data_IF_689462637512
#
_entry.id   IF_689462637512
#
_cell.length_a   1.000
_cell.length_b   1.000
_cell.length_c   1.000
_cell.angle_alpha   90.00
_cell.angle_beta   90.00
_cell.angle_gamma   90.00
#
_symmetry.space_group_name_H-M   'P 1'
#
loop_
_entity.id
_entity.type
_entity.pdbx_description
1 polymer ?
#
# COMPACT_ATOMS: atom_id res chain seq x y z
N UNK A 1 -13.00 -14.29 6.22
CA UNK A 1 -13.15 -14.15 7.67
C UNK A 1 -13.72 -14.87 8.41
N UNK A 2 -12.93 -15.86 9.48
CA UNK A 2 -12.91 -16.42 10.28
C UNK A 2 -13.71 -16.46 11.36
N UNK A 3 -14.42 -17.38 12.03
CA UNK A 3 -14.59 -17.40 13.62
C UNK A 3 -14.03 -16.50 14.62
N UNK A 4 -14.72 -15.51 15.16
CA UNK A 4 -13.96 -14.75 16.40
C UNK A 4 -14.04 -16.08 17.55
N UNK A 5 -12.49 -15.86 17.74
CA UNK A 5 -12.33 -16.68 19.28
C UNK A 5 -12.28 -15.45 20.61
N UNK A 6 -13.14 -16.05 21.24
CA UNK A 6 -13.29 -15.16 22.58
C UNK A 6 -12.81 -16.07 23.61
N UNK A 7 -11.31 -16.18 23.59
CA UNK A 7 -10.53 -17.13 25.02
C UNK A 7 -10.92 -18.78 24.40
N UNK A 8 -11.52 -19.31 25.98
CA UNK A 8 -11.64 -20.68 25.63
C UNK A 8 -13.29 -20.96 25.67
N UNK A 9 -14.24 -19.58 24.89
CA UNK A 9 -15.68 -19.86 24.14
C UNK A 9 -15.46 -20.39 22.70
N UNK A 10 -16.50 -21.11 22.73
CA UNK A 10 -17.15 -21.45 21.20
C UNK A 10 -16.95 -20.18 19.95
N UNK A 11 -16.31 -20.63 19.10
CA UNK A 11 -15.96 -19.56 18.14
C UNK A 11 -17.76 -18.96 17.58
N UNK A 12 -17.64 -17.50 17.68
CA UNK A 12 -19.03 -17.00 16.76
C UNK A 12 -18.85 -16.59 15.90
N UNK A 13 -19.71 -17.33 14.43
CA UNK A 13 -19.62 -16.86 13.05
C UNK A 13 -19.19 -15.43 12.78
N UNK A 14 -18.54 -15.20 12.36
CA UNK A 14 -18.52 -13.47 12.26
C UNK A 14 -19.98 -12.71 11.79
N UNK A 15 -20.96 -13.91 11.12
CA UNK A 15 -22.33 -13.63 10.57
C UNK A 15 -22.99 -13.24 11.62
N UNK A 16 -23.16 -14.15 12.66
CA UNK A 16 -23.78 -14.11 13.60
C UNK A 16 -23.02 -12.65 14.58
N UNK A 17 -22.06 -12.77 14.66
CA UNK A 17 -21.54 -11.81 15.56
C UNK A 17 -22.24 -10.13 14.80
N UNK A 18 -21.85 -9.94 13.45
CA UNK A 18 -22.07 -8.69 13.05
C UNK A 18 -23.87 -8.31 13.36
N UNK A 19 -24.61 -9.39 13.28
CA UNK A 19 -26.24 -9.02 12.78
C UNK A 19 -27.03 -9.64 14.15
N UNK A 20 -25.92 -9.62 15.63
CA UNK A 20 -26.51 -9.56 16.62
C UNK A 20 -25.89 -9.06 17.50
N UNK A 21 -26.76 -7.91 17.72
CA UNK A 21 -26.51 -7.18 18.71
C UNK A 21 -26.23 -6.90 20.73
N UNK A 22 -27.09 -8.38 20.79
CA UNK A 22 -26.82 -8.96 22.02
C UNK A 22 -25.29 -9.43 22.37
N UNK A 23 -24.85 -10.26 21.52
CA UNK A 23 -23.10 -10.65 21.57
C UNK A 23 -22.21 -9.27 21.53
N UNK A 24 -22.35 -8.09 21.27
CA UNK A 24 -21.76 -6.83 21.96
C UNK A 24 -22.04 -6.57 23.37
N UNK A 25 -23.32 -6.92 23.85
CA UNK A 25 -23.78 -6.09 25.18
C UNK A 25 -23.04 -7.22 26.04
N UNK A 26 -22.35 -8.39 25.81
CA UNK A 26 -21.94 -9.38 27.08
C UNK A 26 -20.53 -9.29 26.85
N UNK A 27 -20.04 -8.70 26.37
CA UNK A 27 -18.12 -8.41 26.07
C UNK A 27 -18.26 -7.19 25.94
N UNK A 28 -16.77 -6.81 26.57
CA UNK A 28 -16.16 -5.70 26.98
C UNK A 28 -15.00 -5.38 25.80
N UNK A 29 -14.88 -3.50 25.72
CA UNK A 29 -13.85 -3.77 24.95
C UNK A 29 -12.60 -4.17 24.45
N UNK A 30 -12.18 -4.62 26.11
CA UNK A 30 -10.88 -5.46 25.55
C UNK A 30 -11.17 -6.99 25.63
N UNK A 31 -12.57 -7.88 25.71
CA UNK A 31 -12.94 -8.87 25.00
C UNK A 31 -12.50 -8.81 22.99
N UNK A 32 -12.89 -8.11 22.82
CA UNK A 32 -12.81 -7.39 21.18
C UNK A 32 -11.91 -6.92 20.88
N UNK A 33 -10.38 -6.10 21.55
CA UNK A 33 -9.08 -6.32 21.18
C UNK A 33 -8.91 -7.38 21.10
N UNK A 34 -8.89 -8.26 22.36
CA UNK A 34 -8.21 -9.67 22.11
C UNK A 34 -8.54 -10.72 21.22
N UNK A 35 -10.02 -10.63 20.85
CA UNK A 35 -10.79 -11.72 19.48
C UNK A 35 -10.23 -11.22 18.31
N UNK A 36 -10.08 -9.56 18.51
CA UNK A 36 -9.68 -9.34 16.78
C UNK A 36 -8.29 -9.47 16.48
N UNK A 37 -7.64 -9.38 17.73
CA UNK A 37 -6.05 -9.16 17.49
C UNK A 37 -5.55 -10.88 17.26
N UNK A 38 -6.14 -12.04 18.04
CA UNK A 38 -5.80 -13.17 18.34
C UNK A 38 -6.49 -14.22 16.75
N UNK A 39 -7.33 -13.16 15.95
CA UNK A 39 -8.20 -13.66 14.56
C UNK A 39 -7.42 -13.45 13.28
N UNK A 40 -7.28 -14.55 12.41
CA UNK A 40 -6.28 -14.35 11.38
C UNK A 40 -7.30 -13.73 10.75
N UNK A 41 -7.22 -12.57 9.78
CA UNK A 41 -7.48 -11.92 8.33
C UNK A 41 -7.34 -12.71 7.65
N UNK A 42 -8.19 -13.41 6.62
CA UNK A 42 -8.34 -13.82 5.09
C UNK A 42 -7.85 -13.02 4.18
N UNK A 43 -6.70 -13.77 3.19
CA UNK A 43 -6.00 -13.69 2.17
C UNK A 43 -6.70 -12.81 1.30
N UNK A 44 -6.20 -11.66 0.56
CA UNK A 44 -6.90 -11.44 -0.55
C UNK A 44 -6.82 -12.06 -1.83
N UNK A 45 -7.48 -12.89 -2.17
CA UNK A 45 -7.19 -14.02 -3.33
C UNK A 45 -8.76 -14.86 -3.39
N UNK A 46 -8.37 -15.81 -4.69
CA UNK A 46 -9.58 -15.65 -5.65
C UNK A 46 -10.05 -16.83 -4.69
N UNK A 47 -11.31 -17.14 -4.66
CA UNK A 47 -11.88 -18.43 -3.66
C UNK A 47 -11.80 -18.37 -1.91
N UNK A 48 -11.38 -16.91 -1.57
CA UNK A 48 -11.57 -16.71 -0.23
C UNK A 48 -12.35 -15.74 0.13
N UNK A 49 -13.42 -15.31 -0.78
CA UNK A 49 -14.42 -14.36 0.01
C UNK A 49 -16.03 -15.33 0.62
N UNK A 50 -15.96 -14.62 1.48
CA UNK A 50 -17.40 -15.63 2.53
C UNK A 50 -18.51 -15.50 1.36
N UNK A 51 -19.48 -16.86 2.32
CA UNK A 51 -20.34 -16.61 1.28
C UNK A 51 -21.71 -15.72 1.85
N UNK A 52 -21.79 -15.24 2.68
CA UNK A 52 -22.47 -13.90 2.84
C UNK A 52 -22.25 -12.69 2.15
N UNK A 53 -20.79 -12.71 1.69
CA UNK A 53 -20.78 -11.99 0.72
C UNK A 53 -20.87 -12.00 -0.70
N UNK A 54 -21.51 -13.10 -0.54
CA UNK A 54 -21.70 -13.41 -2.67
C UNK A 54 -22.22 -12.38 -3.36
N UNK A 55 -23.45 -11.79 -2.56
CA UNK A 55 -24.29 -11.26 -3.34
C UNK A 55 -23.72 -9.57 -3.39
N UNK A 56 -22.90 -8.93 -2.61
CA UNK A 56 -22.32 -7.68 -2.74
C UNK A 56 -21.18 -7.76 -3.43
N UNK A 57 -20.57 -8.94 -4.02
CA UNK A 57 -19.07 -9.03 -4.71
C UNK A 57 -19.80 -9.69 -6.19
N UNK A 58 -20.54 -9.84 -5.95
CA UNK A 58 -21.49 -9.89 -7.97
C UNK A 58 -22.01 -8.95 -8.51
N UNK A 59 -22.65 -8.02 -7.23
CA UNK A 59 -23.07 -6.53 -6.88
C UNK A 59 -22.05 -6.15 -7.96
N UNK A 60 -21.11 -5.99 -6.85
CA UNK A 60 -19.72 -5.10 -7.36
C UNK A 60 -19.40 -5.09 -9.17
N UNK A 61 -19.25 -6.52 -9.32
CA UNK A 61 -18.89 -7.51 -10.78
C UNK A 61 -19.65 -6.71 -11.96
N UNK A 62 -20.90 -6.69 -11.57
CA UNK A 62 -22.19 -5.82 -12.20
C UNK A 62 -21.75 -4.36 -12.60
N UNK A 63 -21.78 -3.69 -11.19
CA UNK A 63 -21.77 -2.28 -11.47
C UNK A 63 -20.41 -2.47 -12.39
N UNK A 64 -19.37 -2.56 -12.20
CA UNK A 64 -17.97 -2.97 -13.13
C UNK A 64 -18.40 -2.77 -14.53
N UNK A 65 -19.15 -3.99 -14.63
CA UNK A 65 -19.30 -3.69 -16.10
C UNK A 65 -20.50 -2.61 -17.04
N UNK A 66 -21.93 -2.44 -15.53
CA UNK A 66 -22.61 -1.75 -16.56
C UNK A 66 -22.22 0.17 -16.60
N UNK A 67 -21.36 0.27 -16.05
CA UNK A 67 -20.19 1.40 -15.90
C UNK A 67 -19.11 1.90 -16.51
N UNK A 68 -19.29 0.58 -17.38
CA UNK A 68 -18.43 0.31 -18.53
C UNK A 68 -16.56 0.42 -18.15
N UNK A 69 -16.18 -0.19 -17.11
CA UNK A 69 -14.99 -0.39 -16.68
C UNK A 69 -14.18 -1.28 -17.57
N UNK A 70 -12.65 -0.89 -17.99
CA UNK A 70 -12.23 -1.86 -19.12
C UNK A 70 -11.76 -3.27 -18.77
N UNK A 71 -11.07 -3.38 -18.70
CA UNK A 71 -10.30 -4.74 -18.75
C UNK A 71 -8.98 -4.94 -17.93
N UNK A 72 -8.84 -5.94 -17.36
CA UNK A 72 -8.15 -6.07 -15.82
C UNK A 72 -6.37 -5.63 -16.85
N UNK A 73 -6.00 -6.07 -17.89
CA UNK A 73 -4.71 -5.73 -18.30
C UNK A 73 -4.78 -4.15 -19.27
N UNK A 74 -6.08 -3.18 -19.14
CA UNK A 74 -5.96 -1.94 -19.54
C UNK A 74 -5.70 -1.05 -18.25
N UNK A 75 -5.94 -2.06 -16.84
CA UNK A 75 -5.47 -1.19 -15.74
C UNK A 75 -3.97 -1.63 -15.46
N UNK A 76 -3.46 -2.81 -16.24
CA UNK A 76 -2.03 -2.85 -15.83
C UNK A 76 -1.63 -2.21 -16.61
N UNK A 77 -1.91 -1.55 -18.04
CA UNK A 77 -0.57 -0.78 -18.78
C UNK A 77 -1.63 0.47 -18.68
N UNK A 78 -2.50 1.12 -17.57
CA UNK A 78 -2.67 2.06 -17.52
C UNK A 78 -1.33 2.12 -15.98
N UNK A 79 -0.87 1.95 -15.52
CA UNK A 79 -0.16 1.42 -14.53
C UNK A 79 1.21 1.44 -14.68
N UNK A 80 1.35 0.88 -16.26
CA UNK A 80 2.95 0.74 -16.92
C UNK A 80 3.57 -0.76 -16.44
N UNK A 81 2.35 -1.93 -16.41
CA UNK A 81 2.51 -2.81 -16.18
C UNK A 81 2.21 -3.52 -17.24
N UNK A 82 2.88 -4.53 -17.63
CA UNK A 82 3.12 -5.66 -18.75
C UNK A 82 1.41 -6.07 -18.97
N UNK A 83 0.85 -6.35 -20.24
CA UNK A 83 -0.35 -6.80 -20.21
C UNK A 83 -0.10 -8.41 -20.10
N UNK A 84 -0.67 -9.11 -19.31
CA UNK A 84 -0.74 -10.33 -19.76
C UNK A 84 -1.47 -10.90 -20.77
N UNK A 85 -0.50 -11.96 -21.35
CA UNK A 85 -0.69 -12.84 -22.57
C UNK A 85 -1.20 -14.32 -22.29
N UNK A 86 -1.89 -14.78 -21.44
CA UNK A 86 -2.13 -16.10 -21.66
C UNK A 86 -2.27 -15.86 -19.61
N UNK A 87 -3.60 -16.89 -19.70
CA UNK A 87 -3.92 -16.88 -18.31
C UNK A 87 -3.26 -17.42 -17.08
N UNK A 88 -2.37 -18.19 -17.65
CA UNK A 88 -1.22 -18.63 -16.75
C UNK A 88 -0.80 -17.25 -16.05
N UNK A 89 0.00 -16.36 -16.54
CA UNK A 89 0.74 -15.31 -16.33
C UNK A 89 -0.11 -14.86 -15.59
N UNK A 90 -1.57 -14.87 -14.78
CA UNK A 90 -2.09 -14.36 -13.35
C UNK A 90 -1.10 -15.32 -12.32
N UNK A 91 -0.48 -15.90 -12.23
CA UNK A 91 -0.07 -17.26 -11.51
C UNK A 91 -0.86 -17.38 -10.27
N UNK A 92 -2.31 -17.10 -9.99
CA UNK A 92 -3.07 -17.43 -9.08
C UNK A 92 -3.10 -18.99 -8.95
N UNK A 93 -3.67 -19.73 -8.50
CA UNK A 93 -3.97 -20.81 -7.77
C UNK A 93 -4.49 -21.30 -9.37
N UNK A 94 -4.31 -23.01 -9.59
CA UNK A 94 -4.14 -23.90 -11.01
C UNK A 94 -6.39 -23.84 -11.01
N UNK A 95 -6.14 -23.74 -9.79
CA UNK A 95 -8.38 -23.68 -10.09
C UNK A 95 -9.26 -22.67 -10.26
N UNK A 96 -7.99 -21.25 -9.95
CA UNK A 96 -8.76 -20.17 -10.01
C UNK A 96 -7.69 -19.47 -12.07
N UNK A 97 -7.13 -20.50 -12.42
CA UNK A 97 -6.81 -19.86 -13.39
C UNK A 97 -7.91 -21.06 -14.71
N UNK A 98 -7.64 -21.90 -14.53
CA UNK A 98 -8.97 -23.25 -15.07
C UNK A 98 -10.25 -22.22 -14.75
N UNK A 99 -10.58 -21.76 -13.91
CA UNK A 99 -11.93 -21.34 -13.89
C UNK A 99 -11.81 -19.97 -14.81
N UNK A 100 -11.02 -19.21 -15.23
CA UNK A 100 -10.91 -18.16 -15.95
C UNK A 100 -10.82 -18.36 -17.28
N UNK A 101 -10.60 -19.71 -17.88
CA UNK A 101 -10.34 -19.88 -18.38
C UNK A 101 -11.69 -20.41 -19.37
N UNK A 102 -12.71 -20.78 -18.74
CA UNK A 102 -13.83 -21.65 -18.68
C UNK A 102 -14.76 -20.05 -18.91
N UNK A 103 -14.53 -19.14 -18.27
CA UNK A 103 -15.42 -17.95 -18.08
C UNK A 103 -14.76 -17.40 -19.07
N UNK A 104 -13.92 -16.63 -19.66
CA UNK A 104 -13.75 -15.94 -20.41
C UNK A 104 -12.87 -16.33 -21.89
N UNK A 105 -13.17 -16.17 -22.92
CA UNK A 105 -12.66 -16.30 -24.38
C UNK A 105 -11.05 -16.12 -24.52
N UNK A 106 -10.35 -14.69 -23.72
CA UNK A 106 -9.24 -14.19 -23.59
C UNK A 106 -9.31 -13.41 -22.48
N UNK A 107 -7.79 -13.01 -22.62
CA UNK A 107 -6.94 -12.95 -21.47
C UNK A 107 -7.32 -11.36 -20.92
N UNK A 108 -7.87 -10.59 -22.28
CA UNK A 108 -7.63 -9.34 -22.05
C UNK A 108 -9.26 -8.68 -21.69
N UNK A 109 -10.02 -9.77 -22.02
CA UNK A 109 -11.89 -9.36 -20.97
C UNK A 109 -12.06 -9.68 -19.98
N UNK A 110 -10.89 -10.37 -19.22
CA UNK A 110 -11.50 -10.35 -17.91
C UNK A 110 -11.35 -8.99 -16.75
N UNK A 111 -12.29 -8.77 -16.16
CA UNK A 111 -13.19 -7.76 -15.55
C UNK A 111 -12.05 -7.29 -14.72
N UNK A 112 -12.00 -6.01 -14.64
CA UNK A 112 -10.74 -5.42 -13.58
C UNK A 112 -11.10 -6.28 -11.96
N UNK A 113 -12.13 -5.96 -11.61
CA UNK A 113 -12.44 -6.56 -9.98
C UNK A 113 -12.20 -8.58 -9.99
N UNK A 114 -11.82 -9.13 -11.31
CA UNK A 114 -12.06 -10.52 -11.38
C UNK A 114 -10.44 -10.74 -11.36
N UNK A 115 -9.68 -9.48 -12.35
CA UNK A 115 -8.08 -9.88 -12.27
C UNK A 115 -7.43 -9.38 -11.01
N UNK A 116 -8.11 -8.11 -10.40
CA UNK A 116 -7.20 -8.44 -9.24
C UNK A 116 -7.04 -9.41 -8.08
N UNK A 117 -8.22 -9.80 -8.16
CA UNK A 117 -8.44 -11.10 -7.14
C UNK A 117 -7.74 -12.42 -7.12
N UNK A 118 -7.33 -12.52 -8.65
CA UNK A 118 -6.80 -13.78 -9.23
C UNK A 118 -5.28 -13.75 -9.27
N UNK A 119 -4.85 -12.25 -9.46
CA UNK A 119 -3.10 -11.96 -10.05
C UNK A 119 -2.61 -12.53 -8.21
N UNK A 120 -1.62 -12.87 -8.36
CA UNK A 120 -0.49 -13.47 -7.37
C UNK A 120 -0.05 -12.35 -7.04
N UNK A 121 -0.07 -12.67 -5.13
CA UNK A 121 0.85 -11.39 -4.90
C UNK A 121 1.81 -11.13 -4.61
N UNK A 122 2.83 -10.13 -4.49
CA UNK A 122 3.80 -9.97 -4.98
C UNK A 122 5.33 -10.15 -4.17
N UNK A 123 5.78 -10.90 -4.38
CA UNK A 123 6.82 -11.82 -3.24
C UNK A 123 7.89 -10.85 -2.88
N UNK A 124 7.87 -9.86 -1.70
CA UNK A 124 8.50 -9.28 -0.94
C UNK A 124 7.86 -9.47 0.15
N UNK A 125 8.81 -10.45 1.47
CA UNK A 125 8.21 -11.27 2.16
C UNK A 125 6.75 -10.82 3.20
N UNK A 126 6.33 -9.58 3.06
CA UNK A 126 5.09 -9.40 4.00
C UNK A 126 3.73 -8.67 2.76
N UNK A 127 4.17 -8.31 1.51
CA UNK A 127 2.95 -7.54 0.83
C UNK A 127 1.56 -8.68 0.93
N UNK A 128 0.42 -8.06 1.23
CA UNK A 128 -0.79 -8.69 1.28
C UNK A 128 -1.46 -8.65 -0.58
N UNK A 129 -0.93 -8.20 -1.22
CA UNK A 129 -1.65 -8.06 -2.39
C UNK A 129 -0.86 -8.02 -3.71
N UNK A 130 -1.63 -7.68 -4.53
CA UNK A 130 -1.25 -8.23 -5.88
C UNK A 130 -0.45 -6.96 -6.35
N UNK A 131 0.25 -7.15 -7.21
CA UNK A 131 0.92 -5.59 -7.61
C UNK A 131 -0.09 -4.50 -8.29
N UNK A 132 -0.54 -5.17 -9.29
CA UNK A 132 -1.66 -4.36 -10.09
C UNK A 132 -2.71 -3.46 -8.47
N UNK A 133 -2.81 -4.40 -7.38
CA UNK A 133 -4.02 -3.95 -6.78
C UNK A 133 -3.11 -2.92 -6.07
N UNK A 134 -1.66 -3.46 -5.46
CA UNK A 134 -1.30 -2.31 -4.83
C UNK A 134 -0.97 -1.08 -5.49
N UNK A 135 -1.07 -0.96 -6.91
CA UNK A 135 -0.68 0.20 -7.33
C UNK A 135 -1.86 1.06 -7.79
N UNK A 136 -2.96 0.11 -7.75
CA UNK A 136 -4.62 0.77 -7.63
C UNK A 136 -4.80 1.74 -6.36
N UNK A 137 -4.51 0.99 -5.67
CA UNK A 137 -4.60 1.71 -4.19
C UNK A 137 -3.85 2.83 -3.72
N UNK A 138 -2.62 2.16 -3.65
CA UNK A 138 -1.38 3.48 -3.44
C UNK A 138 -1.58 4.76 -4.70
N UNK A 139 -2.52 4.43 -5.55
CA UNK A 139 -2.48 5.80 -6.16
C UNK A 139 -3.95 7.27 -5.56
N UNK A 140 -4.91 6.15 -5.23
CA UNK A 140 -5.78 7.03 -4.19
C UNK A 140 -5.73 6.61 -2.93
N UNK A 141 -4.80 5.98 -2.50
CA UNK A 141 -4.26 6.77 -0.81
C UNK A 141 -3.69 7.51 -0.73
N UNK A 142 -2.40 8.18 -1.84
CA UNK A 142 -1.80 9.38 -1.73
C UNK A 142 -2.51 10.05 -1.58
N UNK A 143 -2.98 10.31 -2.85
CA UNK A 143 -4.27 11.92 -3.26
C UNK A 143 -5.14 12.23 -2.16
N UNK A 144 -5.42 10.58 -1.11
CA UNK A 144 -6.67 10.67 -0.51
C UNK A 144 -5.80 11.52 1.14
N UNK A 145 -4.97 10.96 1.22
CA UNK A 145 -3.96 10.82 2.41
C UNK A 145 -3.44 12.21 2.41
N UNK A 146 -2.97 12.77 1.89
CA UNK A 146 -2.65 14.48 1.36
C UNK A 146 -3.32 15.52 1.27
N UNK A 147 -4.60 14.95 1.14
CA UNK A 147 -5.63 16.00 0.79
C UNK A 147 -6.37 15.82 2.39
N UNK A 148 -6.39 15.04 3.05
CA UNK A 148 -6.88 15.00 4.43
C UNK A 148 -6.51 16.57 5.41
N UNK A 149 -7.67 17.12 6.41
CA UNK A 149 -7.23 18.31 6.66
C UNK A 149 -6.42 18.57 7.94
N UNK A 150 -5.99 17.07 8.35
CA UNK A 150 -5.27 17.29 9.39
C UNK A 150 -3.55 17.10 8.49
N UNK A 151 -3.36 16.77 7.66
CA UNK A 151 -2.19 17.09 6.61
C UNK A 151 -2.42 18.76 6.14
N UNK A 152 -3.33 19.22 5.22
CA UNK A 152 -3.16 20.21 4.76
C UNK A 152 -3.45 21.72 5.86
N UNK A 153 -3.75 21.38 6.94
CA UNK A 153 -4.33 22.86 7.46
C UNK A 153 -3.35 22.48 9.08
N UNK A 154 -2.10 23.37 8.75
CA UNK A 154 -1.36 23.66 10.04
C UNK A 154 -2.20 24.34 11.12
N UNK A 155 -3.15 24.50 11.62
CA UNK A 155 -4.19 25.86 12.29
C UNK A 155 -4.57 24.37 13.11
N UNK A 156 -5.32 23.51 12.33
CA UNK A 156 -5.64 21.92 13.59
C UNK A 156 -4.93 21.16 14.63
N UNK A 157 -3.17 21.62 14.33
CA UNK A 157 -2.60 21.28 15.36
C UNK A 157 -2.05 22.78 16.29
N UNK A 158 -2.39 23.64 16.05
CA UNK A 158 -2.23 24.83 16.90
C UNK A 158 -3.18 24.33 18.70
N UNK A 159 -2.05 25.41 19.40
CA UNK A 159 -2.70 25.99 20.77
C UNK A 159 -4.17 26.20 20.61
N UNK A 160 -4.82 27.19 19.41
CA UNK A 160 -5.87 27.94 19.50
C UNK A 160 -7.18 26.99 19.12
N UNK A 161 -6.12 25.65 18.66
CA UNK A 161 -7.35 24.86 17.93
C UNK A 161 -7.81 23.89 18.84
N UNK A 162 -6.51 23.26 19.36
CA UNK A 162 -6.38 22.15 20.46
C UNK A 162 -6.22 22.50 21.85
N UNK A 163 -6.23 23.97 22.33
CA UNK A 163 -5.64 24.24 23.74
C UNK A 163 -4.69 23.72 23.75
N UNK A 164 -3.86 24.40 24.89
CA UNK A 164 -2.49 23.61 25.00
C UNK A 164 -2.58 22.49 25.75
N UNK A 165 -3.44 22.52 26.26
CA UNK A 165 -3.58 20.76 26.90
C UNK A 165 -3.85 19.93 25.89
N UNK A 166 -4.34 19.98 24.49
CA UNK A 166 -4.88 19.16 23.99
C UNK A 166 -3.51 18.64 22.83
N UNK A 167 -2.95 20.19 22.30
CA UNK A 167 -1.93 19.76 21.71
C UNK A 167 -0.77 19.09 22.59
N UNK A 168 -0.50 19.25 24.11
CA UNK A 168 0.33 18.41 24.63
C UNK A 168 -0.08 16.90 24.80
N UNK A 169 -0.95 16.66 24.55
CA UNK A 169 -1.72 15.19 25.03
C UNK A 169 -1.30 14.65 23.46
N UNK A 170 -1.64 14.92 22.40
CA UNK A 170 -1.61 14.73 21.10
C UNK A 170 -0.24 14.08 20.85
N UNK A 171 0.98 14.98 21.15
CA UNK A 171 2.39 15.00 20.84
C UNK A 171 3.26 14.05 22.10
N UNK A 172 2.59 13.69 23.37
CA UNK A 172 3.45 13.01 24.33
C UNK A 172 2.51 11.67 24.64
N UNK A 173 0.98 11.43 24.64
CA UNK A 173 0.21 10.37 24.38
C UNK A 173 0.71 9.18 23.62
N UNK A 174 1.28 8.07 23.70
CA UNK A 174 1.09 7.21 22.59
C UNK A 174 -0.28 6.36 22.24
N UNK A 175 -0.17 5.64 20.95
CA UNK A 175 -1.71 5.23 21.18
C UNK A 175 -2.14 3.95 21.58
N UNK A 176 -1.08 3.04 22.29
CA UNK A 176 -1.07 1.95 23.27
C UNK A 176 -1.91 2.58 24.72
N UNK A 177 -1.23 3.91 24.67
CA UNK A 177 -1.81 4.48 26.28
C UNK A 177 -3.06 5.56 25.68
N UNK A 178 -3.34 5.85 24.97
CA UNK A 178 -4.81 6.27 25.00
C UNK A 178 -5.63 5.00 24.59
N UNK A 179 -5.22 3.73 24.20
CA UNK A 179 -5.85 2.37 23.94
C UNK A 179 -6.36 1.82 25.15
N UNK A 180 -5.40 1.71 26.09
CA UNK A 180 -5.25 0.96 26.90
C UNK A 180 -5.87 2.13 28.42
N UNK A 181 -6.86 3.08 28.47
CA UNK A 181 -7.13 4.57 29.04
C UNK A 181 -8.78 4.02 28.93
N UNK A 182 -9.11 3.32 28.04
CA UNK A 182 -10.29 2.99 27.41
C UNK A 182 -10.89 1.51 27.32
N UNK A 183 -9.88 0.16 27.46
CA UNK A 183 -9.93 -0.92 27.47
C UNK A 183 -9.74 -1.25 28.80
N UNK A 184 -8.93 -0.68 29.41
CA UNK A 184 -8.01 -1.07 30.88
C UNK A 184 -6.74 -1.30 30.55
N UNK A 185 -5.78 -0.67 31.75
CA UNK A 185 -4.28 -0.97 31.47
C UNK A 185 -4.06 -2.50 31.77
N UNK A 186 -2.69 -2.64 30.48
CA UNK A 186 -2.42 -4.33 30.16
C UNK A 186 -3.85 -4.83 29.96
N UNK A 187 -5.03 -4.39 29.39
CA UNK A 187 -5.79 -5.48 29.05
C UNK A 187 -5.22 -5.53 27.57
N UNK A 188 -5.01 -4.83 26.61
CA UNK A 188 -4.18 -4.66 25.24
C UNK A 188 -3.59 -6.21 25.44
N UNK A 189 -3.31 -7.23 24.07
CA UNK A 189 -2.26 -8.26 23.99
C UNK A 189 -1.04 -7.64 23.49
N UNK A 190 0.24 -8.47 23.72
CA UNK A 190 1.11 -8.20 23.28
C UNK A 190 1.73 -8.69 21.82
N UNK A 191 1.57 -7.31 20.98
CA UNK A 191 2.46 -7.63 19.62
C UNK A 191 0.92 -7.14 18.77
N UNK A 192 0.20 -6.36 19.78
CA UNK A 192 -1.55 -5.81 18.74
C UNK A 192 -0.44 -4.59 17.82
N UNK A 193 -1.24 -4.77 16.07
CA UNK A 193 -0.79 -3.96 15.26
C UNK A 193 -0.94 -2.68 15.43
N UNK A 194 0.34 -1.76 15.23
CA UNK A 194 0.45 -0.61 15.46
C UNK A 194 0.79 0.08 16.80
N UNK A 195 0.89 -0.97 17.18
CA UNK A 195 1.37 -0.44 19.09
C UNK A 195 2.55 -1.16 19.02
N UNK A 196 3.76 -1.44 18.35
CA UNK A 196 4.52 -1.73 18.69
C UNK A 196 6.09 -0.90 18.69
N UNK A 197 6.74 -0.42 20.14
CA UNK A 197 7.26 0.21 20.12
C UNK A 197 8.93 -0.52 20.27
N UNK A 198 8.66 -2.11 20.95
CA UNK A 198 9.89 -2.92 20.70
C UNK A 198 9.32 -4.22 20.54
N UNK A 199 9.79 -4.95 19.23
CA UNK A 199 9.50 -5.97 19.32
C UNK A 199 10.55 -7.16 20.19
N UNK A 200 10.97 -7.06 21.06
CA UNK A 200 11.77 -7.58 22.43
C UNK A 200 11.11 -7.75 23.18
N UNK A 201 9.82 -7.19 23.73
CA UNK A 201 9.48 -7.68 24.95
C UNK A 201 8.25 -8.48 24.84
N UNK A 202 8.04 -8.54 23.93
CA UNK A 202 6.91 -10.20 23.36
C UNK A 202 7.49 -11.33 22.87
N UNK A 203 7.45 -12.37 23.57
CA UNK A 203 7.98 -13.46 23.30
C UNK A 203 8.24 -13.91 21.78
N UNK A 204 9.31 -13.82 20.95
CA UNK A 204 9.92 -14.18 20.22
C UNK A 204 9.42 -14.59 18.68
N UNK A 205 8.34 -15.38 19.17
CA UNK A 205 7.33 -16.06 17.57
C UNK A 205 6.71 -15.27 16.42
N UNK A 206 6.61 -13.76 17.00
CA UNK A 206 5.62 -12.85 15.78
C UNK A 206 6.60 -11.83 15.81
N UNK A 207 8.20 -11.71 14.85
CA UNK A 207 9.11 -11.10 14.73
C UNK A 207 8.78 -10.49 12.81
N UNK A 208 7.31 -9.69 13.54
CA UNK A 208 7.39 -8.76 12.28
C UNK A 208 8.87 -8.34 11.86
N UNK A 209 9.26 -8.05 10.59
CA UNK A 209 10.74 -7.20 10.36
C UNK A 209 11.04 -6.00 10.70
N UNK A 210 9.49 -5.47 10.57
CA UNK A 210 9.95 -4.30 10.66
C UNK A 210 8.87 -3.37 11.60
N UNK A 211 9.92 -2.87 12.67
CA UNK A 211 9.84 -2.39 14.08
C UNK A 211 9.67 -1.02 13.86
N UNK A 212 8.20 -0.13 13.58
CA UNK A 212 8.23 0.97 13.52
C UNK A 212 7.88 1.28 14.30
N UNK A 213 8.02 2.57 15.21
CA UNK A 213 7.74 3.03 16.45
C UNK A 213 6.81 4.78 16.11
N UNK A 214 5.79 4.48 16.00
CA UNK A 214 4.81 5.49 16.23
C UNK A 214 4.64 5.93 17.71
N UNK A 215 5.64 7.33 18.21
CA UNK A 215 5.57 7.69 19.44
C UNK A 215 4.62 8.44 20.27
N UNK A 216 3.71 9.15 19.23
CA UNK A 216 2.67 9.46 19.63
C UNK A 216 1.21 9.58 18.37
N UNK A 217 0.26 10.18 19.29
CA UNK A 217 -1.21 9.70 18.45
C UNK A 217 -0.53 11.31 17.40
N UNK A 218 0.18 11.64 17.43
CA UNK A 218 0.32 13.21 16.15
C UNK A 218 1.40 12.41 14.91
N UNK A 219 2.21 11.05 15.05
CA UNK A 219 2.62 9.99 14.56
C UNK A 219 2.13 9.52 13.43
N UNK A 220 -0.04 9.32 14.19
CA UNK A 220 -0.43 8.31 13.77
C UNK A 220 -1.36 8.89 12.56
N UNK A 221 -1.41 10.49 12.85
CA UNK A 221 -2.32 11.40 11.57
C UNK A 221 -1.58 12.40 11.21
N UNK A 222 -2.13 13.16 10.05
CA UNK A 222 -1.89 14.72 9.55
C UNK A 222 -0.01 14.22 9.32
N UNK A 223 0.34 15.22 8.89
CA UNK A 223 1.66 15.67 7.77
C UNK A 223 2.71 14.47 8.08
N UNK A 224 3.12 14.28 9.40
CA UNK A 224 3.49 13.38 10.76
C UNK A 224 4.04 11.77 9.91
N UNK A 225 2.46 11.24 9.91
CA UNK A 225 2.16 10.50 9.39
C UNK A 225 2.83 9.88 8.14
N UNK A 226 2.40 10.67 7.17
CA UNK A 226 2.87 10.85 5.71
C UNK A 226 4.03 10.71 5.65
N UNK A 227 5.29 11.79 6.10
CA UNK A 227 6.84 11.45 6.47
C UNK A 227 7.16 10.54 7.17
N UNK A 228 6.70 9.67 7.73
CA UNK A 228 7.37 8.54 8.47
C UNK A 228 7.05 7.13 7.32
N UNK A 229 5.80 7.15 6.95
CA UNK A 229 5.27 6.32 5.78
C UNK A 229 6.55 6.18 5.04
N UNK A 230 6.41 7.08 4.81
CA UNK A 230 7.89 7.50 3.05
C UNK A 230 9.45 7.67 3.16
N UNK A 231 9.50 8.15 4.45
CA UNK A 231 10.69 8.65 4.79
C UNK A 231 11.62 7.72 5.87
N UNK A 232 10.75 7.06 7.00
CA UNK A 232 11.72 6.36 8.03
C UNK A 232 12.10 4.90 7.58
N UNK A 233 13.16 4.27 7.52
CA UNK A 233 13.30 2.82 7.58
C UNK A 233 12.34 1.42 8.08
N UNK A 234 12.02 0.87 7.42
CA UNK A 234 11.18 0.33 7.17
C UNK A 234 9.39 0.52 7.14
N UNK A 235 9.02 2.04 6.87
CA UNK A 235 7.74 2.21 6.51
C UNK A 235 7.68 1.54 5.54
N UNK A 236 5.60 1.39 5.07
CA UNK A 236 5.34 0.80 3.97
C UNK A 236 5.73 1.20 2.72
N UNK A 237 6.30 2.34 2.49
CA UNK A 237 6.59 3.34 1.42
C UNK A 237 7.96 3.42 1.06
N UNK A 238 8.67 3.32 2.26
CA UNK A 238 10.31 3.53 2.53
C UNK A 238 11.40 3.12 1.27
N UNK A 239 10.77 1.62 0.60
CA UNK A 239 11.52 1.10 -0.08
C UNK A 239 10.99 1.54 -1.42
N UNK A 240 10.19 1.62 -1.42
CA UNK A 240 9.19 2.42 -2.85
C UNK A 240 10.16 3.94 -2.90
N UNK A 241 9.70 4.67 -1.82
CA UNK A 241 9.98 6.24 -1.82
C UNK A 241 11.76 6.22 -2.16
N UNK A 242 12.70 5.23 -1.80
CA UNK A 242 13.94 5.27 -1.93
C UNK A 242 13.94 5.06 -2.96
N UNK A 243 13.44 3.88 -4.13
CA UNK A 243 13.86 3.64 -4.93
C UNK A 243 13.68 4.58 -6.23
N UNK A 244 12.33 5.32 -6.26
CA UNK A 244 11.89 6.62 -7.28
C UNK A 244 12.96 7.61 -6.68
N UNK A 245 13.16 8.12 -5.22
CA UNK A 245 14.16 9.25 -5.08
C UNK A 245 15.99 8.52 -5.71
N UNK A 246 16.26 7.96 -5.40
CA UNK A 246 17.50 7.20 -6.36
C UNK A 246 16.91 7.15 -7.45
N UNK A 247 16.32 6.90 -8.47
CA UNK A 247 16.36 6.95 -9.57
C UNK A 247 15.87 8.77 -9.93
N UNK A 248 15.22 9.16 -9.35
CA UNK A 248 15.35 10.95 -9.75
C UNK A 248 16.77 10.78 -9.34
N UNK A 249 17.57 11.05 -8.64
CA UNK A 249 18.75 11.37 -8.39
C UNK A 249 19.88 10.87 -9.53
N UNK A 250 19.45 9.59 -9.90
CA UNK A 250 20.30 9.19 -10.89
C UNK A 250 20.33 10.08 -12.45
N UNK A 251 18.92 10.14 -12.59
CA UNK A 251 18.32 10.83 -13.92
C UNK A 251 19.02 11.91 -13.70
N UNK A 252 18.82 12.60 -12.52
CA UNK A 252 19.21 14.11 -12.17
C UNK A 252 21.14 14.57 -12.79
N UNK A 253 21.80 12.89 -12.21
CA UNK A 253 23.26 13.04 -12.51
C UNK A 253 23.58 12.73 -13.80
N UNK A 254 22.58 12.19 -14.34
CA UNK A 254 22.89 11.52 -15.88
C UNK A 254 23.04 13.15 -16.54
N UNK A 255 21.56 13.72 -16.22
CA UNK A 255 21.51 15.07 -17.15
C UNK A 255 22.32 15.66 -17.03
N UNK A 256 23.19 16.49 -15.49
CA UNK A 256 24.27 17.14 -15.22
C UNK A 256 25.41 16.56 -16.41
N UNK A 257 25.41 15.10 -16.24
CA UNK A 257 27.06 14.81 -16.81
C UNK A 257 27.12 14.96 -18.48
N UNK A 258 25.58 14.26 -19.01
CA UNK A 258 25.65 14.97 -20.42
C UNK A 258 25.83 16.36 -20.91
N UNK A 259 25.37 17.28 -19.90
CA UNK A 259 25.55 18.59 -20.09
C UNK A 259 26.68 19.12 -19.78
N UNK A 260 27.77 18.51 -18.79
CA UNK A 260 28.99 18.49 -18.72
C UNK A 260 30.26 17.86 -19.73
N UNK A 261 29.55 17.04 -19.84
CA UNK A 261 30.03 16.60 -21.42
C UNK A 261 30.00 17.48 -22.77
N UNK A 262 28.65 18.09 -22.94
CA UNK A 262 28.42 19.03 -23.76
C UNK A 262 29.05 20.66 -24.05
N UNK A 263 29.36 20.54 -22.67
CA UNK A 263 29.87 21.70 -22.33
C UNK A 263 31.43 21.42 -22.55
N UNK A 264 32.38 20.95 -22.56
CA UNK A 264 33.60 20.32 -22.44
C UNK A 264 33.68 20.23 -23.96
N UNK A 265 32.67 19.36 -24.68
CA UNK A 265 32.70 19.17 -25.99
C UNK A 265 32.75 20.55 -26.67
N UNK A 266 31.87 21.40 -27.09
CA UNK A 266 31.69 23.01 -27.12
C UNK A 266 32.84 23.77 -27.14
N UNK A 267 33.60 23.55 -25.99
CA UNK A 267 35.14 24.26 -25.68
C UNK A 267 36.34 23.55 -26.24
N UNK A 268 36.37 22.73 -26.49
CA UNK A 268 37.73 21.58 -27.29
C UNK A 268 36.93 21.73 -28.62
N UNK A 269 36.19 22.04 -29.30
CA UNK A 269 35.54 21.94 -30.69
C UNK A 269 35.16 23.40 -30.95
N UNK A 270 35.86 24.81 -30.64
CA UNK A 270 35.59 25.92 -30.42
C UNK A 270 35.46 26.57 -32.28
N UNK A 271 36.52 25.69 -33.02
CA UNK A 271 36.54 26.09 -34.74
C UNK A 271 35.47 25.35 -35.22
N UNK A 272 34.87 24.28 -34.54
CA UNK A 272 33.45 23.70 -35.72
C UNK A 272 32.37 24.61 -36.15
N UNK A 273 31.68 24.77 -37.08
CA UNK A 273 30.63 25.39 -37.01
C UNK A 273 29.54 25.02 -36.52
N UNK A 274 28.45 26.06 -36.35
CA UNK A 274 27.20 25.80 -34.88
C UNK A 274 26.06 24.13 -35.73
N UNK A 275 26.26 23.77 -37.20
CA UNK A 275 25.78 23.27 -37.56
C UNK A 275 26.13 21.64 -36.73
N UNK A 276 27.80 21.52 -37.61
CA UNK A 276 28.73 20.36 -36.80
C UNK A 276 28.09 20.41 -35.53
N UNK A 277 28.59 21.08 -34.73
CA UNK A 277 27.79 20.93 -32.78
C UNK A 277 27.35 20.40 -32.89
N UNK A 278 25.97 21.15 -33.76
CA UNK A 278 24.01 20.77 -33.51
C UNK A 278 24.70 19.33 -33.92
N UNK A 279 25.06 18.75 -34.64
CA UNK A 279 25.00 17.08 -35.31
C UNK A 279 25.64 16.39 -34.06
N UNK A 280 26.68 16.83 -33.82
CA UNK A 280 27.44 16.31 -32.71
C UNK A 280 26.63 15.71 -31.58
N UNK A 281 26.10 16.94 -30.86
CA UNK A 281 25.00 16.78 -29.73
C UNK A 281 24.36 16.29 -30.32
N UNK A 282 23.22 16.29 -31.20
CA UNK A 282 21.78 15.55 -31.70
C UNK A 282 22.66 13.57 -31.95
N UNK A 283 23.42 13.31 -31.96
CA UNK A 283 24.09 12.12 -32.27
C UNK A 283 24.40 11.54 -30.93
N UNK A 284 24.83 11.74 -29.90
CA UNK A 284 25.39 12.28 -28.46
C UNK A 284 24.57 11.82 -28.20
N UNK A 285 23.03 12.73 -27.52
CA UNK A 285 21.80 12.39 -27.18
C UNK A 285 21.25 11.43 -27.21
N UNK A 286 20.99 10.76 -29.31
CA UNK A 286 20.11 9.98 -29.39
C UNK A 286 20.28 9.20 -28.71
N UNK A 287 21.53 8.47 -28.72
CA UNK A 287 22.67 7.54 -28.38
C UNK A 287 22.50 6.96 -26.75
N UNK A 288 22.01 8.41 -25.97
CA UNK A 288 22.26 8.48 -24.17
C UNK A 288 20.57 7.86 -24.43
N UNK A 289 19.55 8.69 -25.13
CA UNK A 289 18.93 8.38 -24.91
C UNK A 289 18.19 6.66 -25.40
N UNK A 290 19.02 5.85 -26.07
CA UNK A 290 18.90 4.91 -26.39
C UNK A 290 19.15 3.60 -25.33
N UNK A 291 20.66 4.30 -24.90
CA UNK A 291 21.37 3.37 -23.49
C UNK A 291 20.48 3.79 -22.63
N UNK A 292 19.30 4.60 -22.20
CA UNK A 292 18.50 4.30 -21.03
C UNK A 292 17.44 4.05 -21.74
N UNK A 293 16.78 3.75 -22.33
CA UNK A 293 15.26 3.42 -23.07
C UNK A 293 15.47 1.23 -22.58
N UNK A 294 16.96 1.59 -23.11
CA UNK A 294 17.20 -0.13 -23.09
C UNK A 294 17.72 -1.13 -21.96
N UNK A 295 17.67 -0.44 -20.82
CA UNK A 295 17.91 -0.93 -19.12
C UNK A 295 16.81 -1.32 -18.69
N UNK A 296 16.19 -2.67 -19.15
CA UNK A 296 15.23 -3.66 -18.50
C UNK A 296 14.87 -2.93 -17.09
#
# INVERSE_FOLDING_TARGET
WQDLTFGESDPISFEDFLWNPATYEKRTLADFAKAFHGSPVGSVEAFNIPAYLKETTTAIIRDGRAKGLQGFNDYREFYQLPRLRTFEEFGGSPEAIETLRSLYEKVDEVDFIVGMMVERRFLYDEQLLSETLFLSFASFLMSSLLNFNTVRDPRLWSEEFLSANGKSHVVTTDLKTLLERHVGAGSLPCGTPLLIHDSKACDSTIASSNTWSMRNIRDFVGRDYVYYSFTEEGGYFFGIFKIMLLDCIAIMFGFLFVNWILLLLMRSYRHMDIFDKFRLVYGIVNVSILVVTAVP
#
